data_IF_221852876409
#
_entry.id   IF_221852876409
#
_cell.length_a   1.000
_cell.length_b   1.000
_cell.length_c   1.000
_cell.angle_alpha   90.00
_cell.angle_beta   90.00
_cell.angle_gamma   90.00
#
_symmetry.space_group_name_H-M   'P 1'
#
loop_
_entity.id
_entity.type
_entity.pdbx_description
1 polymer ?
#
# COMPACT_ATOMS: atom_id res chain seq x y z
N UNK A 1 -11.06 -8.81 -4.52
CA UNK A 1 -10.54 -7.68 -3.76
C UNK A 1 -8.86 -8.05 -3.60
N UNK A 2 -8.12 -7.32 -4.14
CA UNK A 2 -6.44 -7.08 -4.18
C UNK A 2 -5.63 -6.80 -2.42
N UNK A 3 -4.99 -7.52 -1.99
CA UNK A 3 -3.81 -7.05 -1.33
C UNK A 3 -2.43 -7.16 -1.60
N UNK A 4 -1.79 -6.42 -1.45
CA UNK A 4 0.16 -6.30 -0.96
C UNK A 4 0.15 -6.81 -0.12
N UNK A 5 1.46 -7.77 0.07
CA UNK A 5 2.35 -7.82 1.25
C UNK A 5 3.48 -7.18 0.93
N UNK A 6 4.28 -6.62 1.71
CA UNK A 6 5.57 -6.32 1.54
C UNK A 6 6.47 -7.21 2.51
N UNK A 7 7.24 -8.38 1.94
CA UNK A 7 8.01 -9.83 2.48
C UNK A 7 8.78 -8.77 3.11
N UNK A 8 9.43 -9.79 4.33
CA UNK A 8 10.45 -9.27 5.26
C UNK A 8 11.79 -9.93 4.65
N UNK A 9 13.09 -9.96 5.24
CA UNK A 9 14.40 -10.77 4.69
C UNK A 9 14.40 -12.17 4.21
N UNK A 10 12.97 -13.27 4.32
CA UNK A 10 13.10 -14.22 3.97
C UNK A 10 11.54 -14.24 3.27
N UNK A 11 11.55 -14.00 2.37
CA UNK A 11 10.54 -13.78 1.69
C UNK A 11 9.93 -15.52 0.94
N UNK A 12 10.49 -16.04 0.99
CA UNK A 12 9.71 -17.31 0.42
C UNK A 12 9.27 -18.11 2.15
N UNK A 13 9.77 -17.84 3.15
CA UNK A 13 9.11 -18.21 4.64
C UNK A 13 7.84 -17.24 4.83
N UNK A 14 8.26 -16.07 4.53
CA UNK A 14 6.60 -14.62 4.63
C UNK A 14 6.19 -15.29 3.79
N UNK A 15 6.02 -15.94 2.81
CA UNK A 15 5.43 -16.50 1.58
C UNK A 15 4.19 -17.50 2.21
N UNK A 16 4.99 -18.92 2.74
CA UNK A 16 4.44 -19.78 3.51
C UNK A 16 3.38 -19.69 4.43
N UNK A 17 4.05 -18.35 5.01
CA UNK A 17 3.34 -17.91 6.19
C UNK A 17 2.07 -17.69 6.08
N UNK A 18 2.06 -16.81 5.31
CA UNK A 18 0.61 -16.30 4.04
C UNK A 18 -0.35 -17.12 4.18
N UNK A 19 -0.14 -18.34 3.22
CA UNK A 19 -0.40 -18.87 2.24
C UNK A 19 -1.19 -20.25 3.46
N UNK A 20 -0.45 -20.07 4.10
CA UNK A 20 -0.68 -21.42 5.50
C UNK A 20 -2.13 -20.71 6.64
N UNK A 21 -2.15 -19.51 6.64
CA UNK A 21 -3.09 -18.96 7.34
C UNK A 21 -4.56 -18.91 7.02
N UNK A 22 -4.06 -17.95 5.23
CA UNK A 22 -5.16 -18.41 4.41
C UNK A 22 -5.76 -19.86 4.50
N UNK A 23 -4.86 -20.82 4.42
CA UNK A 23 -5.63 -22.24 4.49
C UNK A 23 -6.27 -22.68 5.63
N UNK A 24 -5.67 -22.47 6.86
CA UNK A 24 -5.86 -22.28 8.42
C UNK A 24 -7.65 -21.91 8.22
N UNK A 25 -7.61 -20.12 7.82
CA UNK A 25 -9.40 -19.85 7.80
C UNK A 25 -9.70 -19.96 6.98
N UNK A 26 -9.77 -21.03 5.86
CA UNK A 26 -10.71 -21.44 4.59
C UNK A 26 -10.49 -20.22 3.60
N UNK A 27 -9.62 -19.30 3.99
CA UNK A 27 -9.70 -18.22 2.66
C UNK A 27 -9.28 -18.61 1.56
N UNK A 28 -10.07 -18.46 0.78
CA UNK A 28 -10.01 -18.77 -1.12
C UNK A 28 -9.07 -17.44 -1.94
N UNK A 29 -7.50 -18.05 -2.34
CA UNK A 29 -6.49 -16.66 -2.90
C UNK A 29 -6.05 -17.54 -4.06
N UNK A 30 -5.59 -16.19 -4.72
CA UNK A 30 -4.83 -16.26 -5.70
C UNK A 30 -3.67 -15.42 -5.78
N UNK A 31 -2.46 -16.02 -5.87
CA UNK A 31 -1.28 -15.34 -6.44
C UNK A 31 -1.33 -14.68 -7.30
N UNK A 32 -1.43 -13.19 -7.74
CA UNK A 32 -1.37 -12.58 -8.76
C UNK A 32 0.08 -11.59 -9.18
N UNK A 33 0.70 -11.82 -8.51
CA UNK A 33 1.97 -10.92 -8.64
C UNK A 33 2.89 -11.34 -7.38
N UNK A 34 4.34 -11.71 -7.81
CA UNK A 34 5.24 -11.37 -7.28
C UNK A 34 6.78 -10.54 -7.86
N UNK A 35 6.73 -9.32 -7.30
CA UNK A 35 7.82 -8.78 -7.53
C UNK A 35 8.68 -8.04 -6.63
N UNK A 36 9.35 -8.43 -6.79
CA UNK A 36 10.83 -8.36 -5.66
C UNK A 36 10.50 -8.14 -4.19
N UNK A 37 10.35 -7.62 -3.48
CA UNK A 37 10.15 -8.00 -2.07
C UNK A 37 8.37 -7.87 -1.66
N UNK A 38 7.43 -7.81 -2.93
CA UNK A 38 5.98 -7.52 -2.57
C UNK A 38 5.17 -9.07 -3.47
N UNK A 39 4.55 -9.51 -2.58
CA UNK A 39 3.42 -9.99 -3.21
C UNK A 39 2.14 -9.39 -3.41
N UNK A 40 1.04 -9.97 -4.93
CA UNK A 40 -0.26 -9.16 -4.64
C UNK A 40 -1.20 -10.89 -4.80
N UNK A 41 -2.31 -10.47 -3.70
CA UNK A 41 -3.40 -11.94 -3.34
C UNK A 41 -4.66 -11.48 -3.72
N UNK A 42 -5.04 -11.95 -4.68
CA UNK A 42 -6.68 -11.58 -4.68
C UNK A 42 -7.27 -12.48 -4.00
N UNK A 43 -8.21 -11.93 -3.36
CA UNK A 43 -9.53 -12.83 -2.51
C UNK A 43 -10.73 -12.29 -3.39
N UNK A 44 -11.83 -13.70 -2.36
CA UNK A 44 -13.04 -13.30 -2.75
C UNK A 44 -14.05 -12.54 -1.36
N UNK A 45 -13.41 -13.03 -0.61
CA UNK A 45 -13.19 -12.07 0.64
C UNK A 45 -12.84 -10.60 1.51
N UNK A 46 -13.50 -10.01 1.93
CA UNK A 46 -12.65 -8.83 2.83
C UNK A 46 -11.36 -9.24 3.50
N UNK A 47 -10.99 -9.18 3.78
CA UNK A 47 -10.01 -9.38 4.75
C UNK A 47 -9.64 -7.82 6.04
N UNK A 48 -9.45 -8.31 7.19
CA UNK A 48 -9.04 -7.33 7.93
C UNK A 48 -7.14 -7.77 7.85
N UNK A 49 -7.03 -6.54 7.68
CA UNK A 49 -5.28 -6.28 7.81
C UNK A 49 -4.74 -6.24 8.96
N UNK A 50 -5.01 -5.38 9.99
CA UNK A 50 -5.06 -5.63 11.42
C UNK A 50 -5.01 -6.78 11.76
N UNK A 51 -5.87 -7.75 11.62
CA UNK A 51 -5.69 -9.10 12.43
C UNK A 51 -5.08 -9.90 11.83
N UNK A 52 -5.09 -9.99 10.74
CA UNK A 52 -4.04 -10.61 9.95
C UNK A 52 -2.46 -10.54 9.98
N UNK A 53 -2.15 -9.18 10.18
CA UNK A 53 -0.78 -8.40 10.67
C UNK A 53 -0.18 -8.91 11.91
N UNK A 54 -1.47 -8.87 12.79
CA UNK A 54 -0.94 -10.13 14.30
C UNK A 54 -0.34 -11.27 14.17
N UNK A 55 -0.66 -11.80 13.22
CA UNK A 55 -0.53 -13.03 12.98
C UNK A 55 0.88 -13.45 12.36
N UNK A 56 0.87 -12.54 11.92
CA UNK A 56 2.38 -12.69 10.30
C UNK A 56 3.59 -12.44 11.37
N UNK A 57 4.72 -12.95 11.30
CA UNK A 57 5.58 -12.82 11.73
C UNK A 57 6.57 -11.99 10.59
N UNK A 58 6.68 -12.15 9.27
CA UNK A 58 7.37 -12.20 7.96
C UNK A 58 7.32 -11.44 7.50
N UNK A 59 5.83 -10.80 7.19
CA UNK A 59 5.29 -9.28 7.00
C UNK A 59 5.52 -8.16 6.98
N UNK A 60 6.35 -7.20 6.54
CA UNK A 60 6.62 -5.98 6.65
C UNK A 60 5.30 -4.94 6.65
N UNK A 61 4.29 -4.83 5.61
CA UNK A 61 3.03 -4.53 5.69
C UNK A 61 2.11 -5.40 5.11
N UNK A 62 0.96 -4.77 4.82
CA UNK A 62 0.34 -4.86 4.37
C UNK A 62 -0.88 -3.85 3.49
N UNK A 63 -1.46 -3.79 2.53
CA UNK A 63 -2.04 -2.75 1.63
C UNK A 63 -3.41 -3.27 0.92
N UNK A 64 -4.16 -2.24 0.89
CA UNK A 64 -5.45 -2.93 0.09
C UNK A 64 -5.38 -1.90 -1.53
N UNK A 65 -5.57 -2.60 -2.04
CA UNK A 65 -5.46 -2.05 -3.82
C UNK A 65 -6.87 -0.99 -3.55
N UNK A 66 -6.33 0.65 -4.11
CA UNK A 66 -7.13 1.41 -5.22
C UNK A 66 -7.99 1.03 -6.00
N UNK A 67 -9.38 1.30 -6.24
CA UNK A 67 -10.05 0.91 -7.47
C UNK A 67 -9.42 1.37 -8.39
N UNK A 68 -9.33 1.02 -9.51
CA UNK A 68 -8.46 1.09 -10.78
C UNK A 68 -9.33 2.17 -11.13
N UNK A 69 -9.36 3.45 -11.88
CA UNK A 69 -9.99 4.36 -12.47
C UNK A 69 -9.69 4.19 -14.04
N UNK A 70 -10.21 4.72 -14.98
CA UNK A 70 -9.58 4.83 -16.56
C UNK A 70 -8.66 6.25 -16.45
N UNK A 71 -8.65 6.55 -15.64
CA UNK A 71 -7.14 7.57 -15.32
C UNK A 71 -6.00 7.45 -15.14
N UNK A 72 -4.90 8.14 -15.33
CA UNK A 72 -3.54 8.22 -15.22
C UNK A 72 -3.35 7.86 -13.29
N UNK A 73 -2.30 7.06 -13.25
CA UNK A 73 -2.26 7.08 -11.60
C UNK A 73 -1.96 8.27 -10.94
N UNK A 74 -1.44 9.08 -11.43
CA UNK A 74 -1.19 10.02 -11.05
C UNK A 74 -2.76 11.06 -10.64
N UNK A 75 -3.60 11.01 -11.57
CA UNK A 75 -4.73 11.50 -10.91
C UNK A 75 -5.95 10.98 -10.20
N UNK A 76 -5.71 9.87 -10.70
CA UNK A 76 -6.08 8.42 -9.25
C UNK A 76 -5.62 8.68 -7.70
N UNK A 77 -4.02 9.01 -7.43
CA UNK A 77 -3.83 8.77 -6.83
C UNK A 77 -3.79 10.15 -5.96
N UNK A 78 -4.23 11.09 -6.72
CA UNK A 78 -4.68 13.22 -6.51
C UNK A 78 -5.95 13.12 -6.21
N UNK A 79 -6.98 12.36 -6.78
CA UNK A 79 -8.41 12.32 -6.27
C UNK A 79 -8.43 11.81 -5.23
N UNK A 80 -7.88 10.11 -4.70
CA UNK A 80 -7.81 9.55 -3.38
C UNK A 80 -7.11 10.41 -2.23
N UNK A 81 -6.08 11.09 -2.09
CA UNK A 81 -5.18 11.65 -1.27
C UNK A 81 -6.32 12.84 -0.87
N UNK A 82 -7.47 14.16 -2.05
CA UNK A 82 -7.72 15.08 -1.83
C UNK A 82 -9.23 14.49 -1.13
N UNK A 83 -9.60 13.74 -1.02
CA UNK A 83 -10.91 13.04 -0.77
C UNK A 83 -10.39 12.37 1.03
N UNK A 84 -9.20 11.89 0.95
CA UNK A 84 -9.18 10.92 2.12
C UNK A 84 -8.88 11.95 3.61
N UNK A 85 -7.72 13.39 3.06
CA UNK A 85 -7.28 14.18 3.64
C UNK A 85 -8.14 15.55 3.55
N UNK A 86 -8.73 16.39 4.61
CA UNK A 86 -8.74 17.85 4.88
C UNK A 86 -7.40 18.59 5.37
N UNK A 87 -7.56 19.60 4.82
CA UNK A 87 -5.93 20.40 4.60
C UNK A 87 -4.86 19.89 4.32
N UNK A 88 -3.63 20.10 4.97
CA UNK A 88 -2.23 19.91 4.52
C UNK A 88 -2.64 18.18 4.26
N UNK A 89 -2.26 17.99 3.14
CA UNK A 89 -1.93 16.19 2.64
C UNK A 89 -0.20 16.09 2.63
N UNK A 90 0.03 14.91 3.55
CA UNK A 90 1.24 13.93 3.59
C UNK A 90 0.64 12.40 3.14
N UNK A 91 1.73 12.29 1.78
CA UNK A 91 1.85 11.64 1.76
C UNK A 91 3.15 10.69 0.97
N UNK A 92 3.40 9.23 0.96
CA UNK A 92 4.33 8.23 0.42
C UNK A 92 3.93 7.96 -0.41
N UNK A 93 5.02 7.42 -1.76
CA UNK A 93 4.69 6.77 -2.67
C UNK A 93 5.77 5.55 -2.70
N UNK A 94 5.56 4.46 -2.67
CA UNK A 94 7.13 3.72 -3.19
C UNK A 94 6.68 2.51 -4.51
N UNK A 95 7.50 2.19 -5.23
CA UNK A 95 7.95 0.95 -6.17
C UNK A 95 8.39 1.67 -7.48
N UNK A 96 8.00 1.17 -8.55
CA UNK A 96 8.62 1.69 -9.76
C UNK A 96 8.15 3.13 -10.35
N UNK A 97 8.97 3.69 -10.72
CA UNK A 97 8.99 5.76 -10.90
C UNK A 97 7.82 5.96 -10.08
N UNK A 98 8.52 5.71 -8.72
CA UNK A 98 7.40 6.33 -7.31
C UNK A 98 8.06 7.72 -6.84
N UNK A 99 8.99 7.92 -7.04
CA UNK A 99 9.38 9.67 -7.16
C UNK A 99 8.66 10.58 -8.30
N UNK A 100 8.96 10.15 -9.68
CA UNK A 100 8.07 10.99 -10.55
C UNK A 100 6.54 10.98 -10.21
N UNK A 101 6.26 9.59 -10.11
CA UNK A 101 4.46 9.79 -10.19
C UNK A 101 4.39 10.97 -8.73
N UNK A 102 4.71 10.83 -7.60
CA UNK A 102 4.40 11.08 -6.54
C UNK A 102 4.85 12.83 -6.67
N UNK A 103 5.52 13.29 -7.73
CA UNK A 103 5.92 14.78 -7.74
C UNK A 103 4.81 15.39 -9.03
N UNK A 104 4.73 14.41 -9.77
CA UNK A 104 3.07 14.40 -10.93
C UNK A 104 1.88 14.67 -9.98
N UNK A 105 2.14 14.04 -8.92
CA UNK A 105 0.90 13.72 -8.11
C UNK A 105 0.57 15.30 -7.34
N UNK A 106 1.78 15.78 -6.39
CA UNK A 106 2.48 17.07 -5.85
C UNK A 106 1.67 17.92 -7.04
N UNK A 107 2.04 18.00 -7.71
CA UNK A 107 1.66 19.32 -9.01
C UNK A 107 0.30 19.31 -9.25
N UNK A 108 -0.39 18.13 -9.54
CA UNK A 108 -2.08 18.15 -9.78
C UNK A 108 -2.75 18.66 -8.18
N UNK A 109 -2.30 18.65 -7.12
CA UNK A 109 -3.41 19.07 -5.65
C UNK A 109 -2.40 20.45 -5.53
N UNK A 110 -1.14 20.72 -5.68
CA UNK A 110 -0.93 22.15 -5.74
C UNK A 110 -1.66 22.76 -6.75
N UNK A 111 -1.63 22.56 -7.81
CA UNK A 111 -2.93 23.72 -8.51
C UNK A 111 -4.44 23.55 -8.42
N UNK A 112 -5.22 22.54 -7.56
CA UNK A 112 -6.00 22.72 -6.87
C UNK A 112 -6.28 23.28 -5.71
N UNK A 113 -4.90 24.09 -5.23
CA UNK A 113 -4.89 25.04 -4.53
C UNK A 113 -5.00 24.34 -3.09
N UNK A 114 -4.13 22.78 -2.96
CA UNK A 114 -4.01 22.28 -1.66
C UNK A 114 -2.05 21.67 -1.09
N UNK A 115 -2.23 22.04 -0.23
CA UNK A 115 -0.86 22.21 0.68
C UNK A 115 -0.36 20.77 0.79
N UNK A 116 0.61 20.01 0.03
CA UNK A 116 1.53 19.01 -0.32
C UNK A 116 2.38 18.70 -0.03
N UNK A 117 2.77 17.62 0.87
CA UNK A 117 4.24 17.13 1.32
C UNK A 117 4.21 15.79 1.00
N UNK A 118 5.40 15.66 0.22
CA UNK A 118 6.09 14.33 -0.08
C UNK A 118 6.92 14.10 0.56
N UNK A 119 6.59 12.64 1.50
CA UNK A 119 7.85 11.78 2.05
C UNK A 119 8.34 10.70 1.39
N UNK A 120 9.92 11.26 1.50
CA UNK A 120 10.31 9.61 0.98
C UNK A 120 10.66 8.41 1.76
N UNK A 121 10.20 7.59 1.38
CA UNK A 121 10.66 6.37 2.55
C UNK A 121 11.56 5.91 2.69
N UNK A 122 12.41 5.82 3.20
CA UNK A 122 13.75 4.93 3.43
C UNK A 122 13.67 3.88 4.33
N UNK A 123 12.97 3.95 5.56
CA UNK A 123 12.71 2.67 6.28
C UNK A 123 11.32 2.64 6.60
N UNK A 124 10.43 1.46 7.71
CA UNK A 124 9.62 1.79 8.21
C UNK A 124 9.09 2.80 9.41
N UNK A 125 10.48 3.18 9.77
CA UNK A 125 9.91 4.01 11.03
C UNK A 125 9.43 5.37 10.21
N UNK A 126 10.29 5.98 9.02
CA UNK A 126 9.20 7.01 8.28
C UNK A 126 8.06 6.82 8.64
N UNK A 127 7.44 5.87 7.63
CA UNK A 127 6.19 5.74 7.97
C UNK A 127 5.26 5.86 9.30
N UNK A 128 5.86 5.35 10.33
CA UNK A 128 5.56 5.87 11.76
C UNK A 128 5.55 6.50 12.05
N UNK A 129 6.43 7.20 11.96
CA UNK A 129 6.97 8.77 12.14
C UNK A 129 6.07 9.58 11.97
N UNK A 130 5.34 9.41 10.73
CA UNK A 130 4.57 10.62 9.73
C UNK A 130 3.30 10.25 9.95
N UNK A 131 2.84 8.95 10.92
CA UNK A 131 1.58 8.60 10.75
C UNK A 131 0.61 8.43 9.75
N UNK A 132 1.60 7.65 8.28
CA UNK A 132 1.15 7.20 7.11
C UNK A 132 0.18 6.27 7.46
N UNK A 133 -0.06 5.48 7.89
CA UNK A 133 -0.97 4.20 7.86
C UNK A 133 -2.14 5.01 8.41
N UNK A 134 -2.40 5.66 9.24
CA UNK A 134 -3.11 6.51 10.07
C UNK A 134 -4.19 7.04 9.36
N UNK A 135 -2.95 7.89 8.60
CA UNK A 135 -3.88 9.39 7.51
C UNK A 135 -4.23 8.54 6.19
N UNK A 136 -3.78 7.09 6.11
CA UNK A 136 -4.14 6.55 4.55
C UNK A 136 -3.55 6.42 3.49
N UNK A 137 -1.92 7.00 3.64
CA UNK A 137 -1.68 8.24 2.80
C UNK A 137 -0.33 7.01 2.65
N UNK A 138 -0.13 6.04 3.25
CA UNK A 138 0.96 5.35 2.30
C UNK A 138 0.72 4.39 1.12
N UNK A 139 1.47 5.20 0.29
CA UNK A 139 0.81 4.02 -1.02
C UNK A 139 2.30 3.21 -1.69
N UNK A 140 2.20 2.33 -2.62
CA UNK A 140 2.46 1.14 -3.32
C UNK A 140 2.20 1.40 -4.79
N UNK A 141 2.95 1.33 -5.41
CA UNK A 141 3.16 1.08 -6.98
C UNK A 141 3.15 -0.05 -7.45
N UNK A 142 2.07 -1.30 -7.73
CA UNK A 142 2.61 -2.65 -8.44
C UNK A 142 1.92 -2.44 -9.65
N UNK A 143 2.44 -2.91 -10.75
CA UNK A 143 2.45 -2.76 -11.79
C UNK A 143 1.14 -2.08 -12.46
N UNK A 144 1.22 -0.82 -12.18
CA UNK A 144 0.48 0.06 -12.41
C UNK A 144 -0.90 0.21 -11.58
N UNK A 145 -1.25 -0.71 -10.68
CA UNK A 145 -2.04 -0.56 -9.71
C UNK A 145 -1.60 -0.08 -8.49
N UNK A 146 -2.32 1.16 -8.01
CA UNK A 146 -2.02 1.33 -6.38
C UNK A 146 -2.51 0.83 -5.23
N UNK A 147 -1.96 0.28 -4.11
CA UNK A 147 -2.44 0.13 -2.44
C UNK A 147 -1.88 1.38 -2.08
N UNK A 148 -3.17 1.29 -1.08
CA UNK A 148 -2.51 1.70 0.49
C UNK A 148 -2.32 0.64 1.53
N UNK A 149 -1.32 1.28 2.03
CA UNK A 149 -0.99 0.55 3.69
C UNK A 149 -2.10 0.41 4.40
N UNK A 150 -2.49 -0.04 4.84
CA UNK A 150 -3.73 -1.02 5.75
C UNK A 150 -3.04 -1.57 7.13
N UNK A 151 -1.97 -2.11 7.33
CA UNK A 151 -1.25 -2.97 8.95
C UNK A 151 0.11 -2.60 8.04
N UNK A 152 1.19 -2.41 9.34
CA UNK A 152 2.49 -2.36 9.38
C UNK A 152 2.64 -2.82 10.46
N UNK A 153 4.04 -3.97 10.91
CA UNK A 153 4.68 -4.47 11.86
C UNK A 153 5.36 -3.11 12.64
N UNK A 154 5.84 -2.97 13.58
CA UNK A 154 5.98 -1.46 14.22
C UNK A 154 7.44 -2.25 14.53
#
# INVERSE_FOLDING_TARGET
MQYLFELGKNPTLSRTEIEHVFLRDTVSHTITANINAYITISTEKRISCPSLMSELGGTIKIGRELPSTAQSVEKTLSSYLAKTQKGKITFSLSGKDAKKIALATKKLLKHDGRSVRYVEIKNTATILHNNLVEKQSDCVIVDDTLFVTQAIQP
#
